data_IF_294135994130
#
_entry.id   IF_294135994130
#
_cell.length_a   1.000
_cell.length_b   1.000
_cell.length_c   1.000
_cell.angle_alpha   90.00
_cell.angle_beta   90.00
_cell.angle_gamma   90.00
#
_symmetry.space_group_name_H-M   'P 1'
#
loop_
_entity.id
_entity.type
_entity.pdbx_description
1 polymer ?
#
# COMPACT_ATOMS: atom_id res chain seq x y z
N UNK A 1 3.64 -7.51 10.54
CA UNK A 1 2.61 -6.49 10.62
C UNK A 1 1.91 -6.65 9.66
N UNK A 2 0.70 -6.32 10.06
CA UNK A 2 -0.69 -6.21 9.27
C UNK A 2 -0.75 -5.69 8.44
N UNK A 3 -1.11 -5.48 7.21
CA UNK A 3 -1.32 -3.88 5.92
C UNK A 3 -2.58 -3.96 6.21
N UNK A 4 -3.42 -2.96 6.85
CA UNK A 4 -5.02 -2.47 6.11
C UNK A 4 -4.86 -2.20 4.35
N UNK A 5 -6.54 -1.97 4.36
CA UNK A 5 -6.95 -2.29 2.87
C UNK A 5 -6.51 -1.02 2.21
N UNK A 6 -6.12 -0.10 2.38
CA UNK A 6 -5.44 0.95 1.92
C UNK A 6 -3.87 1.48 2.32
N UNK A 7 -3.39 0.42 2.58
CA UNK A 7 -2.03 0.64 2.74
C UNK A 7 -1.12 1.12 1.01
N UNK A 8 -0.72 2.03 1.37
CA UNK A 8 -0.09 2.70 -0.62
C UNK A 8 -0.88 2.65 -1.54
N UNK A 9 -2.49 3.39 -1.23
CA UNK A 9 -3.50 3.28 -1.74
C UNK A 9 -3.14 4.41 -3.76
N UNK A 10 -2.08 5.26 -2.59
CA UNK A 10 -1.94 6.22 -4.14
C UNK A 10 -1.06 5.66 -4.62
N UNK A 11 0.42 5.36 -4.08
CA UNK A 11 0.92 4.39 -5.26
C UNK A 11 0.32 3.27 -6.15
N UNK A 12 -0.66 2.66 -5.70
CA UNK A 12 -1.69 2.07 -5.93
C UNK A 12 -1.98 2.43 -7.29
N UNK A 13 -2.74 3.51 -6.96
CA UNK A 13 -3.78 4.13 -8.19
C UNK A 13 -2.94 4.51 -9.17
N UNK A 14 -1.57 5.24 -8.99
CA UNK A 14 -1.36 5.44 -10.35
C UNK A 14 -0.67 3.97 -11.08
N UNK A 15 -0.31 3.18 -10.07
CA UNK A 15 -0.19 1.68 -11.12
C UNK A 15 -1.05 1.01 -12.08
N UNK A 16 -2.31 1.09 -11.11
CA UNK A 16 -3.38 0.34 -11.88
C UNK A 16 -3.87 1.95 -13.10
N UNK A 17 -3.39 3.14 -12.97
CA UNK A 17 -3.95 3.43 -13.96
C UNK A 17 -2.90 3.33 -15.13
N UNK A 18 -2.22 2.55 -15.29
CA UNK A 18 -1.11 2.47 -15.97
C UNK A 18 -1.25 0.63 -17.05
N UNK A 19 -1.85 0.35 -15.77
CA UNK A 19 -1.25 -1.71 -15.98
C UNK A 19 -2.81 -2.37 -15.67
N UNK A 20 -2.73 -3.81 -15.73
CA UNK A 20 -3.78 -4.96 -15.08
C UNK A 20 -3.15 -5.05 -13.62
N UNK A 21 -2.43 -4.75 -13.40
CA UNK A 21 -1.99 -4.76 -11.81
C UNK A 21 -3.25 -4.92 -11.08
N UNK A 22 -3.22 -6.39 -10.51
CA UNK A 22 -4.65 -6.09 -9.22
C UNK A 22 -3.93 -6.34 -8.52
N UNK A 23 -4.11 -5.47 -7.14
CA UNK A 23 -3.50 -5.58 -6.05
C UNK A 23 -3.61 -6.54 -5.11
N UNK A 24 -2.78 -7.58 -4.46
CA UNK A 24 -3.28 -8.44 -3.60
C UNK A 24 -4.48 -7.95 -2.32
N UNK A 25 -5.43 -8.31 -2.21
CA UNK A 25 -6.73 -7.98 -2.14
C UNK A 25 -6.42 -8.68 -0.45
N UNK A 26 -6.57 -7.54 0.47
CA UNK A 26 -6.60 -7.81 1.61
C UNK A 26 -8.02 -8.01 2.51
N UNK A 27 -8.92 -8.62 1.34
CA UNK A 27 -10.25 -9.06 1.54
C UNK A 27 -10.14 -10.55 2.16
N UNK A 28 -9.15 -11.33 2.62
CA UNK A 28 -9.50 -12.61 3.54
C UNK A 28 -8.82 -12.23 4.90
N UNK A 29 -7.78 -11.02 5.28
CA UNK A 29 -7.64 -10.60 6.30
C UNK A 29 -6.98 -9.54 6.27
N UNK A 30 -7.43 -8.41 6.82
CA UNK A 30 -6.57 -7.20 6.65
C UNK A 30 -6.76 -6.65 8.15
N UNK A 31 -5.73 -4.95 8.50
CA UNK A 31 -5.90 -4.59 10.16
C UNK A 31 -7.44 -4.75 10.30
N UNK A 32 -8.75 -3.63 9.17
CA UNK A 32 -10.26 -4.06 9.35
C UNK A 32 -10.34 -5.24 9.80
N UNK A 33 -10.48 -6.37 8.93
CA UNK A 33 -11.28 -7.32 9.11
C UNK A 33 -10.94 -8.61 10.10
N UNK A 34 -9.48 -8.56 10.62
CA UNK A 34 -8.69 -8.82 11.31
C UNK A 34 -8.90 -9.71 12.68
N UNK A 35 -8.95 -8.39 13.01
CA UNK A 35 -9.48 -8.28 14.33
C UNK A 35 -11.00 -9.00 15.19
N UNK A 36 -12.04 -9.46 14.08
CA UNK A 36 -13.07 -9.65 14.24
C UNK A 36 -12.90 -11.45 13.93
N UNK A 37 -12.11 -11.73 13.03
CA UNK A 37 -11.84 -13.09 12.39
C UNK A 37 -10.71 -14.11 13.42
N UNK A 38 -9.97 -13.03 14.29
CA UNK A 38 -9.19 -13.80 15.52
C UNK A 38 -10.15 -13.80 16.80
N UNK A 39 -10.78 -13.38 17.05
CA UNK A 39 -12.28 -13.29 18.14
C UNK A 39 -13.11 -14.73 18.17
N UNK A 40 -12.71 -14.98 17.07
CA UNK A 40 -13.50 -16.36 16.85
C UNK A 40 -12.89 -17.49 17.30
N UNK A 41 -11.57 -16.86 17.98
CA UNK A 41 -10.68 -18.19 18.08
C UNK A 41 -9.58 -17.85 19.59
N UNK A 42 -9.38 -16.78 19.82
CA UNK A 42 -8.83 -16.23 21.09
C UNK A 42 -9.95 -15.55 22.23
N UNK A 43 -9.00 -15.81 23.43
CA UNK A 43 -9.78 -14.67 24.17
C UNK A 43 -10.14 -13.24 24.52
N UNK A 44 -8.83 -12.88 24.02
CA UNK A 44 -8.43 -11.50 23.56
C UNK A 44 -8.15 -10.94 22.76
N UNK A 45 -8.78 -10.14 21.84
CA UNK A 45 -7.80 -9.12 20.38
C UNK A 45 -7.65 -8.04 20.71
N UNK A 46 -6.32 -7.43 20.81
CA UNK A 46 -6.62 -6.15 20.66
C UNK A 46 -5.49 -5.45 19.50
N UNK A 47 -6.08 -4.51 18.78
CA UNK A 47 -5.28 -4.35 17.65
C UNK A 47 -4.30 -2.96 17.66
N UNK A 48 -3.48 -2.64 16.99
CA UNK A 48 -2.13 -1.72 17.10
C UNK A 48 -2.08 -1.00 16.41
N UNK A 49 -2.44 -0.03 15.93
CA UNK A 49 -1.86 0.76 14.64
C UNK A 49 -0.06 1.06 14.56
N UNK A 50 -0.03 1.59 13.48
CA UNK A 50 1.07 2.07 13.41
C UNK A 50 1.13 3.06 12.23
N UNK A 51 0.91 4.37 12.52
CA UNK A 51 1.06 5.75 11.92
C UNK A 51 2.33 5.99 11.04
N UNK A 52 2.38 5.38 9.36
CA UNK A 52 3.50 5.72 8.99
C UNK A 52 3.37 6.01 7.41
N UNK A 53 4.09 6.76 6.73
CA UNK A 53 4.01 7.56 5.59
C UNK A 53 5.40 7.32 5.01
N UNK A 54 5.36 7.04 3.69
CA UNK A 54 6.68 7.37 3.09
C UNK A 54 6.69 8.49 2.36
N UNK A 55 7.51 9.33 2.27
CA UNK A 55 7.53 10.53 1.51
C UNK A 55 9.14 10.38 0.49
N UNK A 56 8.60 10.54 -0.58
CA UNK A 56 9.15 10.59 -1.70
C UNK A 56 9.42 11.61 -2.97
N UNK A 57 10.55 12.08 -2.19
CA UNK A 57 10.66 13.53 -3.27
C UNK A 57 11.22 13.47 -4.55
N UNK A 58 11.43 11.92 -4.97
CA UNK A 58 12.20 12.29 -6.51
C UNK A 58 11.49 10.62 -7.37
N UNK A 59 11.38 10.86 -8.66
CA UNK A 59 10.86 9.67 -9.22
C UNK A 59 10.99 8.70 -9.22
N UNK A 60 12.67 8.45 -9.39
CA UNK A 60 13.11 7.19 -9.44
C UNK A 60 12.73 6.12 -8.43
N UNK A 61 12.92 6.30 -6.90
CA UNK A 61 11.96 5.34 -5.94
C UNK A 61 10.58 4.52 -6.39
N UNK A 62 10.12 5.77 -6.95
CA UNK A 62 8.41 5.41 -8.15
C UNK A 62 8.58 4.13 -9.06
N UNK A 63 9.31 4.90 -9.99
CA UNK A 63 9.32 4.07 -10.91
C UNK A 63 10.53 2.67 -10.70
N UNK A 64 11.26 2.65 -9.66
CA UNK A 64 12.28 1.41 -9.55
C UNK A 64 11.04 0.57 -8.91
N UNK A 65 9.95 0.83 -7.75
CA UNK A 65 9.14 -0.27 -7.21
C UNK A 65 7.91 -0.72 -8.24
N UNK A 66 7.37 0.58 -8.98
CA UNK A 66 6.64 0.14 -10.50
C UNK A 66 7.38 -1.49 -11.10
N UNK A 67 8.91 -0.68 -11.69
CA UNK A 67 9.04 -1.64 -12.81
C UNK A 67 9.59 -2.65 -11.88
N UNK A 68 9.38 -3.19 -10.44
CA UNK A 68 9.29 -4.15 -9.74
C UNK A 68 8.46 -5.31 -9.78
N UNK A 69 7.17 -4.91 -10.28
CA UNK A 69 5.87 -5.57 -10.35
C UNK A 69 5.95 -6.49 -11.55
N UNK A 70 5.37 -7.99 -11.32
CA UNK A 70 5.74 -8.47 -13.05
C UNK A 70 4.68 -8.21 -14.25
N UNK A 71 3.66 -7.66 -13.55
CA UNK A 71 2.77 -6.83 -14.23
C UNK A 71 2.54 -5.80 -15.11
N UNK A 72 3.70 -4.76 -14.82
CA UNK A 72 3.87 -3.54 -15.63
C UNK A 72 5.10 -3.37 -16.67
N UNK A 73 4.69 -3.83 -17.91
CA UNK A 73 5.55 -3.87 -18.69
C UNK A 73 6.68 -2.24 -19.53
N UNK A 74 7.49 -3.17 -20.18
CA UNK A 74 8.26 -1.40 -20.27
C UNK A 74 7.10 -0.40 -20.88
N UNK A 75 6.24 -0.60 -21.41
CA UNK A 75 5.40 0.78 -21.85
C UNK A 75 4.42 1.29 -21.23
N UNK A 76 3.58 0.41 -20.27
CA UNK A 76 3.53 0.96 -18.97
C UNK A 76 4.10 1.98 -17.78
N UNK A 77 6.02 1.14 -18.06
CA UNK A 77 6.35 1.88 -16.55
C UNK A 77 6.44 3.31 -17.53
N UNK A 78 6.91 3.27 -18.68
CA UNK A 78 6.87 4.44 -19.35
C UNK A 78 6.19 5.61 -18.93
N UNK A 79 4.93 5.16 -19.01
CA UNK A 79 3.64 6.05 -18.93
C UNK A 79 3.24 6.56 -17.21
N UNK A 80 3.64 5.36 -16.57
CA UNK A 80 3.79 5.70 -15.10
C UNK A 80 4.96 6.59 -14.71
N UNK A 81 6.04 6.65 -15.40
CA UNK A 81 7.44 7.92 -14.77
C UNK A 81 6.58 8.68 -15.65
N UNK A 82 6.37 9.13 -16.37
CA UNK A 82 5.65 10.84 -16.97
C UNK A 82 4.31 11.35 -15.95
N UNK A 83 3.43 10.07 -15.64
CA UNK A 83 2.63 10.40 -14.44
C UNK A 83 3.31 10.91 -13.23
N UNK A 84 4.20 10.23 -12.70
CA UNK A 84 4.97 10.05 -11.54
C UNK A 84 5.87 11.39 -11.33
N UNK A 85 6.37 11.72 -12.25
CA UNK A 85 7.07 13.37 -12.65
C UNK A 85 5.84 14.18 -12.29
N UNK A 86 4.89 13.87 -13.21
CA UNK A 86 4.02 15.42 -13.11
C UNK A 86 3.68 15.44 -11.79
N UNK A 87 3.15 14.37 -11.22
CA UNK A 87 2.59 14.43 -9.67
C UNK A 87 2.89 14.87 -9.02
N UNK A 88 4.73 14.92 -8.86
CA UNK A 88 5.79 15.45 -8.39
C UNK A 88 5.77 16.88 -8.44
N UNK A 89 5.89 17.59 -9.71
CA UNK A 89 5.91 18.30 -10.18
C UNK A 89 4.85 19.32 -9.80
N UNK A 90 3.45 18.80 -10.27
CA UNK A 90 2.56 19.37 -9.77
C UNK A 90 2.02 19.66 -7.88
N UNK A 91 2.98 18.95 -7.18
CA UNK A 91 2.96 18.78 -5.70
C UNK A 91 3.79 19.89 -4.98
N UNK A 92 3.21 20.83 -3.91
CA UNK A 92 3.82 21.48 -2.84
C UNK A 92 4.75 20.71 -1.94
N UNK A 93 5.63 19.77 -2.87
CA UNK A 93 7.47 19.01 -2.16
C UNK A 93 6.74 17.47 -2.18
N UNK A 94 7.56 16.25 -1.40
CA UNK A 94 7.68 15.27 -1.84
C UNK A 94 6.01 14.21 -1.79
N UNK A 95 6.27 13.60 -2.59
CA UNK A 95 4.80 12.87 -2.73
C UNK A 95 5.00 11.98 -1.44
N UNK A 96 3.82 12.16 -0.66
CA UNK A 96 3.17 11.47 0.60
C UNK A 96 2.36 10.23 0.69
N UNK A 97 2.88 8.91 0.98
CA UNK A 97 2.24 7.84 0.38
C UNK A 97 1.63 7.01 1.37
N UNK A 98 0.73 7.08 2.20
CA UNK A 98 0.30 6.84 3.21
C UNK A 98 0.09 4.96 3.77
N UNK A 99 0.73 4.72 4.51
CA UNK A 99 1.03 3.30 5.00
C UNK A 99 -0.32 2.83 6.11
N UNK A 100 -1.42 2.23 5.94
CA UNK A 100 -2.34 1.29 6.89
C UNK A 100 -1.63 0.34 7.19
N UNK A 101 -0.78 0.25 8.64
CA UNK A 101 -0.20 -1.16 8.90
C UNK A 101 -0.29 -1.13 10.51
N UNK A 102 -0.33 -2.59 10.81
CA UNK A 102 -0.51 -2.60 12.74
C UNK A 102 -0.22 -4.10 13.05
N UNK A 103 -0.36 -4.33 13.93
CA UNK A 103 -0.26 -5.74 14.38
C UNK A 103 -1.61 -6.16 15.22
N UNK A 104 -2.13 -7.23 15.52
CA UNK A 104 -2.98 -7.73 16.76
C UNK A 104 -1.71 -8.77 17.65
N UNK A 105 -2.04 -8.39 18.56
CA UNK A 105 -1.85 -9.33 20.19
C UNK A 105 -3.24 -9.79 20.54
N UNK A 106 -2.90 -11.42 20.33
CA UNK A 106 -4.13 -12.14 21.06
C UNK A 106 -3.46 -12.94 22.59
N UNK A 107 -4.27 -13.49 23.17
CA UNK A 107 -4.41 -14.15 24.12
C UNK A 107 -4.78 -15.62 24.26
N UNK A 108 -3.80 -16.35 24.44
CA UNK A 108 -4.66 -18.29 24.31
C UNK A 108 -5.89 -17.79 25.24
N UNK A 109 -6.58 -19.01 25.12
CA UNK A 109 -7.82 -19.42 25.85
C UNK A 109 -7.37 -19.36 27.28
#
# INVERSE_FOLDING_TARGET
TTNGEDNLAELRGMITAVSDFVPPSARKFSLESGGEQLAAHFAEVERYERDSALRVPEVEPLVAYAGSLSAVGREELATFTDRAAARLEDGDGPLRIEKSMGLFVVRAP
#
